data_IF_801422663413
#
_entry.id   IF_801422663413
#
_cell.length_a   1.000
_cell.length_b   1.000
_cell.length_c   1.000
_cell.angle_alpha   90.00
_cell.angle_beta   90.00
_cell.angle_gamma   90.00
#
_symmetry.space_group_name_H-M   'P 1'
#
loop_
_entity.id
_entity.type
_entity.pdbx_description
1 polymer ?
#
# COMPACT_ATOMS: atom_id res chain seq x y z
N UNK A 1 -10.96 0.89 5.72
CA UNK A 1 -12.09 -0.07 5.50
C UNK A 1 -10.82 -1.46 4.73
N UNK A 2 -11.65 -2.68 5.26
CA UNK A 2 -11.07 -3.77 4.86
C UNK A 2 -11.36 -4.29 3.56
N UNK A 3 -10.11 -4.76 2.55
CA UNK A 3 -10.42 -5.10 1.64
C UNK A 3 -9.44 -6.50 0.85
N UNK A 4 -10.25 -7.30 -0.13
CA UNK A 4 -9.07 -8.19 -0.25
C UNK A 4 -8.88 -8.49 -1.60
N UNK A 5 -8.07 -8.55 -1.83
CA UNK A 5 -6.40 -8.53 -2.96
C UNK A 5 -6.90 -9.78 -3.79
N UNK A 6 -6.61 -9.51 -5.36
CA UNK A 6 -6.66 -11.09 -5.69
C UNK A 6 -5.65 -12.13 -4.96
N UNK A 7 -4.78 -12.16 -4.38
CA UNK A 7 -3.65 -13.07 -3.93
C UNK A 7 -4.97 -13.59 -2.83
N UNK A 8 -5.72 -13.17 -2.07
CA UNK A 8 -6.54 -13.28 -0.91
C UNK A 8 -5.91 -12.66 0.27
N UNK A 9 -4.87 -11.70 -0.07
CA UNK A 9 -4.43 -11.07 1.33
C UNK A 9 -5.57 -9.65 1.42
N UNK A 10 -5.59 -10.06 2.95
CA UNK A 10 -6.63 -8.66 3.55
C UNK A 10 -5.83 -7.66 3.60
N UNK A 11 -6.05 -6.21 3.28
CA UNK A 11 -5.57 -5.18 3.83
C UNK A 11 -6.97 -4.05 4.30
N UNK A 12 -6.38 -3.08 4.73
CA UNK A 12 -6.68 -2.05 5.44
C UNK A 12 -6.81 -0.81 4.27
N UNK A 13 -7.58 0.26 3.93
CA UNK A 13 -7.74 1.24 3.51
C UNK A 13 -8.10 2.24 4.47
N UNK A 14 -7.20 2.84 4.69
CA UNK A 14 -7.49 4.15 5.01
C UNK A 14 -8.20 5.22 3.84
N UNK A 15 -9.02 6.11 4.47
CA UNK A 15 -8.89 7.51 3.15
C UNK A 15 -9.04 8.65 4.20
N UNK A 16 -8.35 9.60 4.10
CA UNK A 16 -7.63 11.01 3.91
C UNK A 16 -8.62 11.85 4.10
N UNK A 17 -8.77 13.21 4.54
CA UNK A 17 -9.07 14.38 4.38
C UNK A 17 -8.11 14.49 2.84
N UNK A 18 -9.36 14.66 1.86
CA UNK A 18 -8.38 15.21 0.40
C UNK A 18 -7.87 16.76 0.74
N UNK A 19 -6.48 16.64 -0.16
CA UNK A 19 -5.63 18.35 -0.41
C UNK A 19 -6.92 19.17 -0.88
N UNK A 20 -6.85 20.26 -0.40
CA UNK A 20 -7.58 21.54 -0.54
C UNK A 20 -6.33 22.52 -1.39
N UNK A 21 -6.09 23.15 -1.95
CA UNK A 21 -5.49 23.88 -2.67
C UNK A 21 -5.47 25.00 -1.59
N UNK A 22 -4.40 25.94 -1.15
CA UNK A 22 -4.22 26.74 -0.53
C UNK A 22 -4.61 26.60 1.29
N UNK A 23 -4.60 25.21 1.78
CA UNK A 23 -4.54 25.27 2.90
C UNK A 23 -3.91 25.81 3.89
N UNK A 24 -4.56 26.89 4.96
CA UNK A 24 -4.70 27.43 5.80
C UNK A 24 -3.65 26.90 7.22
N UNK A 25 -2.61 27.76 7.41
CA UNK A 25 -1.62 27.17 8.34
C UNK A 25 -2.48 26.76 10.06
N UNK A 26 -3.79 27.02 9.85
CA UNK A 26 -3.96 26.38 11.15
C UNK A 26 -4.60 25.07 10.94
N UNK A 27 -5.48 24.87 9.66
CA UNK A 27 -5.55 23.42 9.59
C UNK A 27 -4.14 22.53 9.06
N UNK A 28 -3.51 23.06 8.89
CA UNK A 28 -1.89 22.34 9.02
C UNK A 28 -1.72 21.26 9.98
N UNK A 29 -2.11 21.54 11.28
CA UNK A 29 -2.16 21.17 12.75
C UNK A 29 -3.23 19.89 12.89
N UNK A 30 -3.98 20.14 12.07
CA UNK A 30 -5.03 19.07 12.28
C UNK A 30 -5.27 18.28 10.87
N UNK A 31 -3.97 18.32 10.01
CA UNK A 31 -3.49 17.77 8.81
C UNK A 31 -3.01 16.71 9.34
N UNK A 32 -1.83 16.95 10.33
CA UNK A 32 -0.75 16.37 10.51
C UNK A 32 -1.18 14.88 11.09
N UNK A 33 -2.12 14.75 12.17
CA UNK A 33 -2.60 13.95 12.37
C UNK A 33 -3.02 12.43 11.39
N UNK A 34 -3.31 12.98 10.42
CA UNK A 34 -4.34 12.57 8.91
C UNK A 34 -2.73 11.97 8.15
N UNK A 35 -1.57 12.83 8.41
CA UNK A 35 -0.40 12.47 7.52
C UNK A 35 0.50 11.83 8.50
N UNK A 36 0.25 11.05 9.84
CA UNK A 36 0.43 9.92 10.47
C UNK A 36 0.33 8.95 9.88
N UNK A 37 -0.75 8.29 9.37
CA UNK A 37 -1.70 7.62 8.66
C UNK A 37 -0.50 7.29 7.45
N UNK A 38 -0.43 8.26 6.77
CA UNK A 38 0.29 8.36 5.28
C UNK A 38 1.36 7.82 5.73
N UNK A 39 2.73 8.28 6.45
CA UNK A 39 3.72 7.57 7.15
C UNK A 39 3.65 6.14 7.64
N UNK A 40 2.72 6.02 7.94
CA UNK A 40 2.83 4.42 8.17
C UNK A 40 2.14 3.74 7.17
N UNK A 41 1.29 3.98 6.03
CA UNK A 41 1.17 3.20 5.37
C UNK A 41 2.04 2.15 4.35
N UNK A 42 1.48 1.23 4.14
CA UNK A 42 3.02 0.11 3.36
C UNK A 42 2.54 0.42 2.11
N UNK A 43 1.64 0.93 1.56
CA UNK A 43 1.55 1.58 0.09
C UNK A 43 0.20 2.46 0.33
N UNK A 44 0.83 3.76 -0.86
CA UNK A 44 0.00 5.29 -0.78
C UNK A 44 -0.51 5.20 -2.28
N UNK A 45 -1.53 5.36 -2.24
CA UNK A 45 -2.57 5.56 -2.93
C UNK A 45 -2.80 7.05 -3.21
N UNK A 46 -2.13 8.06 -4.28
CA UNK A 46 -1.97 9.07 -4.70
C UNK A 46 -3.45 9.21 -6.04
N UNK A 47 -4.32 9.37 -5.44
CA UNK A 47 -5.47 9.46 -6.29
C UNK A 47 -5.79 11.14 -7.00
N UNK A 48 -6.36 11.33 -8.19
CA UNK A 48 -6.30 12.24 -8.93
C UNK A 48 -7.41 12.03 -9.74
N UNK A 49 -8.38 13.28 -9.71
CA UNK A 49 -8.98 13.74 -11.21
C UNK A 49 -8.54 14.10 -12.18
N UNK A 50 -7.97 12.81 -12.98
CA UNK A 50 -7.23 13.14 -14.59
C UNK A 50 -7.85 14.05 -15.82
N UNK A 51 -9.71 14.04 -15.05
CA UNK A 51 -9.82 14.79 -16.09
C UNK A 51 -10.12 16.48 -15.94
N UNK A 52 -9.77 17.03 -14.59
CA UNK A 52 -9.48 18.67 -14.01
C UNK A 52 -8.33 19.07 -14.87
N UNK A 53 -8.79 20.27 -15.26
CA UNK A 53 -7.47 21.13 -15.90
C UNK A 53 -6.26 21.39 -15.03
N UNK A 54 -6.52 21.64 -13.78
CA UNK A 54 -5.60 21.98 -13.26
C UNK A 54 -4.71 20.52 -12.74
N UNK A 55 -5.29 19.42 -12.94
CA UNK A 55 -5.00 17.74 -12.44
C UNK A 55 -3.32 17.82 -12.23
N UNK A 56 -2.29 18.61 -12.74
CA UNK A 56 -1.16 18.30 -13.19
C UNK A 56 -0.64 19.60 -11.78
N UNK A 57 -0.92 20.79 -11.39
CA UNK A 57 -1.28 21.22 -10.42
C UNK A 57 -1.90 20.85 -9.19
N UNK A 58 -2.39 20.26 -8.82
CA UNK A 58 -2.51 19.22 -7.75
C UNK A 58 -1.75 18.53 -7.61
N UNK A 59 -1.52 17.80 -8.07
CA UNK A 59 -0.57 16.97 -8.47
C UNK A 59 0.91 17.15 -8.03
N UNK A 60 1.68 18.46 -7.77
CA UNK A 60 2.46 18.96 -7.81
C UNK A 60 2.48 19.93 -6.58
N UNK A 61 1.21 20.03 -6.08
CA UNK A 61 1.46 20.57 -4.14
C UNK A 61 1.38 19.18 -3.89
N UNK A 62 0.66 18.13 -4.02
CA UNK A 62 0.53 16.98 -3.16
C UNK A 62 2.34 16.67 -2.92
N UNK A 63 2.71 16.36 -3.62
CA UNK A 63 4.33 16.09 -3.61
C UNK A 63 5.17 16.78 -2.97
N UNK A 64 4.94 18.35 -3.47
CA UNK A 64 5.68 19.55 -2.61
C UNK A 64 5.30 19.00 -0.56
N UNK A 65 3.97 18.91 -0.50
CA UNK A 65 4.00 18.57 0.78
C UNK A 65 4.39 17.56 1.55
N UNK A 66 4.26 16.01 0.80
CA UNK A 66 5.16 15.09 1.14
C UNK A 66 6.64 14.76 1.39
N UNK A 67 7.13 15.91 0.20
CA UNK A 67 8.76 16.42 0.19
C UNK A 67 8.90 17.12 1.32
N UNK A 68 8.22 17.76 1.97
CA UNK A 68 8.10 18.36 3.43
C UNK A 68 8.01 17.82 4.69
N UNK A 69 7.32 16.47 4.63
CA UNK A 69 7.42 15.64 5.49
C UNK A 69 8.62 15.26 5.58
N UNK A 70 9.19 14.91 4.57
CA UNK A 70 10.41 13.96 4.36
C UNK A 70 11.83 15.37 5.28
N UNK A 71 11.66 16.07 4.44
CA UNK A 71 12.66 17.39 5.60
C UNK A 71 12.09 17.69 7.03
N UNK A 72 11.01 17.40 7.16
CA UNK A 72 10.54 17.83 8.85
C UNK A 72 10.91 15.85 9.32
N UNK A 73 11.36 15.25 8.79
CA UNK A 73 12.05 13.57 9.20
C UNK A 73 10.49 12.74 9.82
N UNK A 74 8.82 13.09 8.97
CA UNK A 74 7.45 12.80 9.51
C UNK A 74 7.84 11.56 8.21
N UNK A 75 8.05 11.58 7.28
CA UNK A 75 7.79 10.53 6.35
C UNK A 75 9.40 10.10 5.52
N UNK A 76 9.35 8.95 5.26
CA UNK A 76 10.99 8.41 5.00
C UNK A 76 11.14 8.78 3.14
N UNK A 77 12.22 8.95 2.89
CA UNK A 77 13.07 9.28 1.80
C UNK A 77 12.77 8.61 0.32
N UNK A 78 12.27 7.12 0.70
CA UNK A 78 11.57 5.84 0.24
C UNK A 78 9.76 6.02 -0.54
N UNK A 79 9.69 6.70 0.23
CA UNK A 79 8.10 7.17 0.24
C UNK A 79 7.38 6.94 -1.67
N UNK A 80 8.03 7.19 -2.61
CA UNK A 80 7.71 7.56 -4.28
C UNK A 80 7.86 5.66 -4.07
N UNK A 81 8.46 4.83 -3.89
CA UNK A 81 8.77 3.51 -3.96
C UNK A 81 7.35 3.16 -3.82
N UNK A 82 6.33 3.16 -2.67
CA UNK A 82 5.54 2.85 -2.23
C UNK A 82 4.14 3.16 -2.44
N UNK A 83 4.54 4.14 -3.49
CA UNK A 83 3.20 5.26 -4.05
C UNK A 83 2.59 4.52 -5.67
N UNK A 84 1.53 4.55 -5.18
CA UNK A 84 0.50 4.18 -6.69
C UNK A 84 -0.36 5.55 -7.19
N UNK A 85 0.65 6.22 -8.31
CA UNK A 85 -0.47 7.56 -9.20
C UNK A 85 -2.21 6.57 -9.50
N UNK A 86 -2.83 7.24 -8.76
CA UNK A 86 -4.24 6.54 -9.33
C UNK A 86 -5.21 7.92 -10.02
N UNK A 87 -4.88 7.52 -11.76
CA UNK A 87 -5.74 8.55 -12.28
C UNK A 87 -7.31 8.24 -12.45
N UNK A 88 -7.84 8.80 -11.65
CA UNK A 88 -9.16 8.27 -11.37
C UNK A 88 -10.08 9.79 -12.36
N UNK A 89 -11.37 8.63 -12.72
CA UNK A 89 -12.45 9.82 -13.99
C UNK A 89 -11.94 9.44 -15.07
N UNK A 90 -11.45 8.56 -15.70
CA UNK A 90 -10.89 8.00 -16.74
C UNK A 90 -12.33 8.09 -17.56
N UNK A 91 -13.37 7.75 -17.19
CA UNK A 91 -14.73 7.59 -18.27
C UNK A 91 -14.89 8.51 -18.74
N UNK A 92 -14.52 10.06 -17.93
CA UNK A 92 -14.30 11.57 -18.45
C UNK A 92 -13.84 11.22 -19.95
N UNK A 93 -12.87 11.24 -20.02
CA UNK A 93 -11.99 10.75 -20.88
C UNK A 93 -11.57 9.70 -21.84
N UNK A 94 -13.04 9.34 -22.34
CA UNK A 94 -13.06 7.72 -22.88
C UNK A 94 -13.01 7.11 -22.36
N UNK A 95 -12.63 6.13 -21.17
CA UNK A 95 -11.64 5.18 -20.28
C UNK A 95 -10.44 5.20 -20.44
N UNK A 96 -10.12 3.99 -19.34
CA UNK A 96 -8.84 4.63 -18.66
C UNK A 96 -7.68 3.72 -19.99
N UNK A 97 -8.43 3.04 -21.28
CA UNK A 97 -7.33 2.90 -22.33
C UNK A 97 -7.09 3.97 -23.13
N UNK A 98 -7.84 5.48 -22.90
CA UNK A 98 -7.49 6.74 -23.43
C UNK A 98 -6.66 7.61 -22.26
N UNK A 99 -6.30 7.17 -21.10
CA UNK A 99 -5.29 7.88 -20.21
C UNK A 99 -3.71 7.82 -20.37
N UNK A 100 -3.21 8.58 -20.71
CA UNK A 100 -1.37 8.07 -20.65
C UNK A 100 -1.14 7.80 -19.17
N UNK A 101 -0.91 6.28 -19.08
CA UNK A 101 -0.04 5.79 -17.76
C UNK A 101 1.38 6.20 -17.81
N UNK A 102 1.72 6.56 -16.76
CA UNK A 102 3.34 6.16 -16.52
C UNK A 102 3.80 4.95 -16.07
N UNK A 103 4.68 4.91 -15.69
CA UNK A 103 5.36 3.52 -14.54
C UNK A 103 4.86 4.60 -13.42
N UNK A 104 4.33 2.96 -12.49
CA UNK A 104 3.73 3.97 -11.23
C UNK A 104 2.31 4.54 -11.20
N UNK A 105 1.78 4.14 -12.09
CA UNK A 105 0.44 4.49 -12.80
C UNK A 105 -0.58 3.95 -12.79
N UNK A 106 -1.35 3.78 -12.41
CA UNK A 106 -3.20 3.35 -12.87
C UNK A 106 -4.25 3.92 -12.83
N UNK A 107 -5.09 3.88 -14.34
CA UNK A 107 -6.02 4.27 -14.74
C UNK A 107 -7.30 4.08 -14.20
N UNK A 108 -8.45 4.24 -13.79
CA UNK A 108 -9.26 3.99 -13.46
C UNK A 108 -10.57 4.57 -13.08
N UNK A 109 -11.79 4.37 -13.52
CA UNK A 109 -13.35 4.88 -12.80
C UNK A 109 -13.97 4.22 -11.80
N UNK A 110 -14.11 5.16 -10.90
CA UNK A 110 -14.37 4.53 -9.46
C UNK A 110 -15.92 4.59 -10.05
N UNK A 111 -16.86 5.28 -10.82
CA UNK A 111 -17.93 5.17 -11.45
C UNK A 111 -18.26 3.94 -11.87
N UNK A 112 -17.67 3.58 -13.39
CA UNK A 112 -17.73 2.07 -13.94
C UNK A 112 -17.03 1.03 -13.53
N UNK A 113 -16.13 1.40 -12.36
CA UNK A 113 -15.70 0.17 -12.17
C UNK A 113 -14.35 -0.34 -13.07
N UNK A 114 -14.15 0.87 -14.50
CA UNK A 114 -13.00 0.46 -15.06
C UNK A 114 -12.00 0.39 -14.50
N UNK A 115 -10.65 -0.41 -14.68
CA UNK A 115 -9.38 -0.56 -14.19
C UNK A 115 -9.13 -0.74 -12.56
N UNK A 116 -10.52 -0.51 -11.80
CA UNK A 116 -9.66 -1.23 -10.42
C UNK A 116 -9.47 -2.66 -10.44
N UNK A 117 -9.27 -3.96 -11.50
CA UNK A 117 -8.69 -4.78 -11.13
C UNK A 117 -7.25 -4.56 -11.06
N UNK A 118 -6.98 -3.84 -12.47
CA UNK A 118 -5.63 -3.15 -12.54
C UNK A 118 -5.25 -2.78 -11.73
N UNK A 119 -5.65 -2.10 -10.61
CA UNK A 119 -5.05 -1.14 -9.10
C UNK A 119 -5.23 -2.36 -8.23
N UNK A 120 -6.07 -3.33 -8.19
CA UNK A 120 -5.87 -4.03 -6.82
C UNK A 120 -4.19 -4.93 -7.46
N UNK A 121 -4.49 -5.58 -8.70
CA UNK A 121 -2.97 -6.34 -9.15
C UNK A 121 -1.95 -5.57 -9.05
N UNK A 122 -1.93 -3.74 -9.14
CA UNK A 122 -0.62 -3.02 -8.52
C UNK A 122 -0.45 -3.07 -6.85
N UNK A 123 -1.37 -2.80 -6.45
CA UNK A 123 -1.32 -2.88 -5.15
C UNK A 123 -0.48 -4.29 -4.46
N UNK A 124 -1.06 -5.20 -5.12
CA UNK A 124 -0.86 -6.77 -4.90
C UNK A 124 0.73 -6.69 -4.84
N UNK A 125 1.17 -6.56 -5.91
CA UNK A 125 2.67 -6.38 -6.59
C UNK A 125 3.37 -5.67 -6.00
N UNK A 126 3.17 -4.46 -5.30
CA UNK A 126 3.76 -3.45 -4.55
C UNK A 126 4.07 -3.94 -3.38
N UNK A 127 2.86 -4.44 -2.91
CA UNK A 127 3.40 -5.12 -1.35
C UNK A 127 3.99 -6.16 -1.57
N UNK A 128 4.36 -7.26 -2.04
CA UNK A 128 4.66 -8.35 -2.48
C UNK A 128 6.27 -8.23 -2.87
N UNK A 129 6.58 -6.78 -3.56
CA UNK A 129 7.85 -6.35 -4.17
C UNK A 129 8.84 -6.18 -2.39
N UNK A 130 7.60 -5.80 -1.62
CA UNK A 130 8.33 -5.38 -0.34
C UNK A 130 8.39 -6.26 1.11
N UNK A 131 8.31 -7.79 0.50
CA UNK A 131 8.34 -8.70 1.15
C UNK A 131 9.15 -9.39 0.94
N UNK A 132 9.97 -9.99 2.02
CA UNK A 132 11.19 -10.89 2.53
C UNK A 132 10.90 -12.38 2.79
N UNK A 133 11.87 -12.97 1.93
CA UNK A 133 11.78 -14.32 2.99
C UNK A 133 12.63 -14.90 3.28
N UNK A 134 11.47 -15.46 4.59
CA UNK A 134 12.16 -16.40 5.60
C UNK A 134 11.89 -17.72 5.80
N UNK A 135 13.15 -18.50 6.35
CA UNK A 135 12.81 -19.59 6.49
C UNK A 135 12.90 -19.99 8.37
N UNK A 136 11.85 -20.70 8.93
CA UNK A 136 11.51 -21.19 10.13
C UNK A 136 12.13 -22.48 10.66
N UNK A 137 12.36 -22.92 11.36
CA UNK A 137 11.54 -24.26 11.87
C UNK A 137 11.11 -24.37 13.24
N UNK A 138 9.70 -24.59 13.19
CA UNK A 138 8.98 -25.00 14.59
C UNK A 138 9.01 -26.00 15.45
N UNK A 139 8.62 -26.23 16.59
CA UNK A 139 8.21 -27.57 17.12
C UNK A 139 7.03 -28.24 16.77
N UNK A 140 7.12 -29.51 16.77
CA UNK A 140 5.84 -30.25 16.36
C UNK A 140 5.01 -29.70 17.94
N UNK A 141 3.83 -29.52 17.01
CA UNK A 141 2.64 -28.71 17.52
C UNK A 141 2.58 -27.24 18.16
N UNK A 142 3.35 -26.41 17.78
CA UNK A 142 3.66 -25.00 17.99
C UNK A 142 2.80 -24.59 16.52
N UNK A 143 1.34 -25.06 16.86
CA UNK A 143 0.43 -24.52 15.69
C UNK A 143 -0.32 -23.44 15.66
N UNK A 144 -0.07 -22.56 16.85
CA UNK A 144 -0.65 -20.97 17.21
C UNK A 144 0.43 -20.46 15.77
N UNK A 145 2.06 -20.06 16.30
CA UNK A 145 2.82 -19.73 15.33
C UNK A 145 2.41 -20.27 14.43
N UNK A 146 2.51 -21.39 13.51
CA UNK A 146 2.38 -22.07 12.09
C UNK A 146 0.73 -21.16 11.89
N UNK A 147 0.04 -20.82 12.63
CA UNK A 147 -1.68 -20.47 12.27
C UNK A 147 -0.88 -19.11 11.60
N UNK A 148 -0.38 -18.46 12.95
CA UNK A 148 0.45 -16.77 12.64
C UNK A 148 0.95 -16.59 11.28
N UNK A 149 2.04 -17.25 10.65
CA UNK A 149 2.40 -17.48 9.46
C UNK A 149 1.82 -17.59 8.32
N UNK A 150 0.70 -18.33 8.35
CA UNK A 150 -0.49 -18.39 7.50
C UNK A 150 -1.56 -17.08 7.40
N UNK A 151 -1.56 -16.63 8.43
CA UNK A 151 -2.44 -15.42 8.63
C UNK A 151 -1.94 -14.22 7.90
N UNK A 152 -0.19 -14.26 8.39
CA UNK A 152 0.42 -12.51 8.67
C UNK A 152 1.14 -13.30 6.67
N UNK A 153 1.74 -14.14 6.59
CA UNK A 153 2.84 -14.16 5.51
C UNK A 153 2.06 -15.61 4.23
N UNK A 154 2.93 -15.19 3.49
CA UNK A 154 2.71 -16.42 1.97
C UNK A 154 3.48 -17.41 2.03
N UNK A 155 2.83 -18.37 2.92
CA UNK A 155 3.87 -20.23 2.72
C UNK A 155 4.19 -20.22 1.59
N UNK A 156 5.45 -20.21 0.98
CA UNK A 156 5.99 -20.67 -0.21
C UNK A 156 6.19 -22.02 -0.11
N UNK A 157 6.68 -22.45 1.28
CA UNK A 157 7.01 -24.49 1.19
C UNK A 157 6.83 -25.09 2.32
N UNK A 158 7.01 -25.67 2.65
CA UNK A 158 6.36 -26.34 3.91
C UNK A 158 6.69 -28.02 3.76
N UNK A 159 7.61 -28.47 5.04
CA UNK A 159 8.46 -29.66 4.77
C UNK A 159 8.14 -29.98 6.30
N UNK A 160 7.42 -31.22 6.68
CA UNK A 160 7.27 -31.48 8.10
C UNK A 160 8.26 -33.10 8.29
N UNK A 161 8.83 -32.81 9.21
CA UNK A 161 9.84 -33.92 9.64
C UNK A 161 9.90 -34.21 11.27
N UNK A 162 10.83 -35.30 11.83
CA UNK A 162 10.27 -35.83 12.73
C UNK A 162 10.89 -34.81 13.98
N UNK A 163 11.74 -33.96 13.71
CA UNK A 163 12.51 -33.16 14.26
C UNK A 163 11.31 -31.42 14.43
N UNK A 164 10.66 -31.18 13.68
CA UNK A 164 9.83 -30.06 13.55
C UNK A 164 9.23 -29.94 11.96
N UNK A 165 8.79 -28.49 11.90
CA UNK A 165 8.20 -28.38 10.50
C UNK A 165 9.01 -27.14 10.17
N UNK A 166 9.73 -27.60 9.42
CA UNK A 166 10.54 -26.41 8.06
C UNK A 166 9.78 -25.64 7.37
N UNK A 167 9.62 -24.02 7.60
CA UNK A 167 8.48 -23.50 6.77
C UNK A 167 9.25 -22.28 6.09
N UNK A 168 9.13 -22.06 5.08
CA UNK A 168 9.71 -21.22 3.94
C UNK A 168 8.44 -19.73 4.01
N UNK A 169 8.40 -19.05 4.11
CA UNK A 169 7.35 -18.02 4.51
C UNK A 169 7.62 -16.51 3.82
N UNK A 170 7.13 -15.68 2.83
CA UNK A 170 7.53 -14.46 2.24
C UNK A 170 6.41 -13.70 3.26
N UNK A 171 7.05 -12.52 3.77
CA UNK A 171 6.22 -11.61 4.55
C UNK A 171 6.61 -10.15 4.67
N UNK A 172 6.12 -9.33 5.42
CA UNK A 172 7.06 -8.00 5.32
C UNK A 172 7.71 -7.59 6.71
N UNK A 173 8.73 -7.08 5.88
CA UNK A 173 9.80 -7.07 7.74
C UNK A 173 9.14 -6.58 8.68
N UNK A 174 7.92 -6.07 9.09
CA UNK A 174 7.07 -5.69 10.03
C UNK A 174 6.78 -6.43 10.47
N UNK A 175 5.63 -7.65 10.26
CA UNK A 175 5.53 -8.78 10.33
C UNK A 175 6.41 -9.96 10.74
N UNK A 176 7.62 -10.06 9.91
CA UNK A 176 8.62 -10.88 10.09
C UNK A 176 9.04 -10.53 11.68
N UNK A 177 9.66 -9.28 11.91
CA UNK A 177 10.32 -8.53 13.27
C UNK A 177 8.87 -9.03 14.14
N UNK A 178 7.59 -8.96 14.03
CA UNK A 178 6.89 -9.17 14.89
C UNK A 178 6.62 -10.73 15.53
N UNK A 179 7.27 -11.86 14.68
CA UNK A 179 7.11 -13.23 14.89
C UNK A 179 8.03 -13.43 15.88
N UNK A 180 9.43 -12.75 15.37
CA UNK A 180 10.77 -12.58 15.61
C UNK A 180 10.91 -12.76 17.30
N UNK A 181 10.16 -11.54 17.58
CA UNK A 181 9.68 -10.73 18.91
C UNK A 181 8.74 -11.77 19.92
N UNK A 182 8.09 -12.86 19.30
CA UNK A 182 7.08 -13.61 20.22
C UNK A 182 5.50 -13.12 19.94
N UNK A 183 4.93 -13.48 18.21
CA UNK A 183 3.71 -13.42 18.55
C UNK A 183 3.20 -14.50 18.52
#
# INVERSE_FOLDING_TARGET
>A
RGVRLPSGRRLILSDTVGFISDLPTELVAAFRATLEEVAEADVILHVRDVAHPDSAAQRADVISVLDAMVRDGALDECWPSRTIEVLNKADLLGGPAQVPVRDGSVAVSAITGDGLQMLKDAIDARISAGMEVADYHLPIGDGARMAWLYEHGEVIARHDAEDGVHVQVRMLPADRARFERGA
#
